data_IF_332115749037
#
_entry.id   IF_332115749037
#
_cell.length_a   1.000
_cell.length_b   1.000
_cell.length_c   1.000
_cell.angle_alpha   90.00
_cell.angle_beta   90.00
_cell.angle_gamma   90.00
#
_symmetry.space_group_name_H-M   'P 1'
#
loop_
_entity.id
_entity.type
_entity.pdbx_description
1 polymer ?
#
# COMPACT_ATOMS: atom_id res chain seq x y z
N UNK A 1 22.83 -18.12 -10.59
CA UNK A 1 22.86 -16.29 -10.89
C UNK A 1 21.47 -15.96 -11.67
N UNK A 2 20.35 -15.38 -10.99
CA UNK A 2 19.71 -14.96 -11.46
C UNK A 2 19.65 -13.63 -11.44
N UNK A 3 19.90 -12.79 -12.39
CA UNK A 3 19.69 -11.04 -12.43
C UNK A 3 18.41 -10.89 -12.70
N UNK A 4 17.93 -9.74 -11.94
CA UNK A 4 17.12 -8.67 -12.33
C UNK A 4 15.37 -9.33 -12.25
N UNK A 5 15.13 -10.51 -10.82
CA UNK A 5 13.65 -10.21 -10.49
C UNK A 5 13.72 -8.82 -9.96
N UNK A 6 13.26 -8.03 -9.80
CA UNK A 6 13.01 -6.11 -9.28
C UNK A 6 12.25 -6.46 -8.18
N UNK A 7 12.45 -5.48 -7.02
CA UNK A 7 11.48 -5.50 -5.79
C UNK A 7 9.84 -5.33 -6.20
N UNK A 8 9.98 -4.51 -7.56
CA UNK A 8 8.54 -3.97 -8.27
C UNK A 8 7.62 -5.40 -8.81
N UNK A 9 8.23 -6.77 -8.95
CA UNK A 9 7.66 -7.76 -9.00
C UNK A 9 7.15 -8.52 -7.81
N UNK A 10 7.45 -8.12 -6.77
CA UNK A 10 7.34 -8.38 -4.79
C UNK A 10 6.02 -7.88 -4.66
N UNK A 11 6.42 -6.27 -5.25
CA UNK A 11 5.25 -5.55 -4.56
C UNK A 11 3.79 -5.18 -4.75
N UNK A 12 4.28 -5.69 -6.69
CA UNK A 12 3.15 -5.84 -6.94
C UNK A 12 2.33 -7.92 -6.96
N UNK A 13 3.18 -8.71 -6.52
CA UNK A 13 2.64 -10.01 -6.20
C UNK A 13 2.31 -9.72 -4.83
N UNK A 14 2.39 -8.84 -3.67
CA UNK A 14 2.00 -8.64 -2.29
C UNK A 14 1.05 -7.38 -2.24
N UNK A 15 0.81 -6.10 -2.90
CA UNK A 15 -0.01 -5.32 -2.91
C UNK A 15 -0.90 -5.14 -4.36
N UNK A 16 -0.76 -5.97 -5.73
CA UNK A 16 -1.07 -5.66 -6.75
C UNK A 16 -0.73 -4.30 -7.23
N UNK A 17 -1.39 -3.45 -8.23
CA UNK A 17 -1.29 -2.25 -8.78
C UNK A 17 -2.32 -1.54 -9.35
N UNK A 18 -2.08 -0.10 -9.14
CA UNK A 18 -3.21 0.82 -9.40
C UNK A 18 -3.88 1.11 -10.78
N UNK A 19 -4.29 1.10 -11.13
CA UNK A 19 -5.44 1.05 -12.34
C UNK A 19 -4.91 2.70 -12.81
N UNK A 20 -3.71 2.11 -13.92
CA UNK A 20 -3.16 3.63 -14.54
C UNK A 20 -3.71 4.42 -15.26
N UNK A 21 -4.91 3.60 -15.95
CA UNK A 21 -5.85 4.64 -16.85
C UNK A 21 -7.11 5.83 -15.68
N UNK A 22 -7.47 5.03 -14.64
CA UNK A 22 -8.23 5.81 -13.76
C UNK A 22 -6.83 7.05 -12.90
N UNK A 23 -5.95 6.67 -12.90
CA UNK A 23 -4.71 7.50 -12.22
C UNK A 23 -4.35 8.59 -13.17
N UNK A 24 -4.48 8.26 -14.59
CA UNK A 24 -4.29 9.46 -15.82
C UNK A 24 -5.14 10.52 -15.23
N UNK A 25 -6.66 9.75 -15.42
CA UNK A 25 -7.82 10.49 -15.22
C UNK A 25 -7.87 11.65 -14.33
N UNK A 26 -7.49 10.99 -12.53
CA UNK A 26 -7.82 11.68 -11.47
C UNK A 26 -6.18 13.05 -11.85
N UNK A 27 -5.27 12.49 -12.25
CA UNK A 27 -4.43 13.42 -12.40
C UNK A 27 -4.89 14.81 -13.66
N UNK A 28 -5.30 14.55 -14.76
CA UNK A 28 -6.13 15.07 -15.61
C UNK A 28 -6.83 16.27 -14.74
N UNK A 29 -7.55 15.44 -14.34
CA UNK A 29 -8.47 16.57 -13.26
C UNK A 29 -8.78 17.06 -12.11
N UNK A 30 -7.20 16.51 -11.42
CA UNK A 30 -7.04 17.38 -10.26
C UNK A 30 -6.03 18.16 -10.40
N UNK A 31 -5.22 17.98 -11.49
CA UNK A 31 -3.80 19.21 -11.68
C UNK A 31 -3.93 19.80 -13.04
N UNK A 32 -4.62 19.53 -13.84
CA UNK A 32 -5.18 20.27 -15.48
C UNK A 32 -3.74 19.52 -16.59
N UNK A 33 -3.54 18.60 -16.55
CA UNK A 33 -2.31 18.43 -17.25
C UNK A 33 -3.07 17.48 -18.64
N UNK A 34 -2.15 18.32 -19.84
CA UNK A 34 -2.43 17.90 -20.88
C UNK A 34 -1.98 16.15 -21.39
N UNK A 35 -2.93 15.71 -21.88
CA UNK A 35 -3.34 14.28 -21.99
C UNK A 35 -1.93 13.75 -22.70
N UNK A 36 -1.08 14.58 -23.73
CA UNK A 36 -0.32 14.67 -24.39
C UNK A 36 0.76 14.22 -23.65
N UNK A 37 1.15 14.88 -22.09
CA UNK A 37 2.25 14.81 -21.13
C UNK A 37 2.45 13.22 -20.53
N UNK A 38 1.45 12.28 -21.06
CA UNK A 38 0.97 11.03 -20.66
C UNK A 38 1.71 9.93 -21.88
N UNK A 39 2.16 10.31 -22.51
CA UNK A 39 3.05 9.58 -23.66
C UNK A 39 3.97 7.87 -23.08
N UNK A 40 4.30 9.13 -21.65
CA UNK A 40 5.15 8.37 -21.06
C UNK A 40 5.41 8.38 -19.61
N UNK A 41 3.62 7.66 -19.27
CA UNK A 41 2.92 7.74 -17.79
C UNK A 41 3.85 7.78 -16.90
N UNK A 42 5.17 6.49 -16.69
CA UNK A 42 5.86 5.94 -15.90
C UNK A 42 7.15 7.25 -15.90
N UNK A 43 7.66 7.95 -16.71
CA UNK A 43 8.89 8.87 -16.69
C UNK A 43 7.72 10.36 -16.12
N UNK A 44 6.58 10.48 -16.62
CA UNK A 44 5.82 11.95 -15.62
C UNK A 44 5.55 11.53 -14.80
N UNK A 45 5.58 10.10 -13.88
CA UNK A 45 5.27 9.63 -12.36
C UNK A 45 6.86 10.11 -11.81
N UNK A 46 7.60 9.79 -11.91
CA UNK A 46 9.02 9.76 -12.01
C UNK A 46 9.85 10.99 -11.78
N UNK A 47 9.08 12.13 -12.57
CA UNK A 47 9.70 13.08 -12.71
C UNK A 47 9.23 13.89 -11.84
N UNK A 48 7.75 13.73 -11.60
CA UNK A 48 6.72 15.44 -10.96
C UNK A 48 6.36 14.85 -9.55
N UNK A 49 6.75 13.58 -9.02
CA UNK A 49 6.41 12.93 -7.71
C UNK A 49 7.01 13.98 -6.57
N UNK A 50 7.95 14.85 -6.48
CA UNK A 50 8.31 16.04 -5.84
C UNK A 50 7.45 17.22 -6.10
N UNK A 51 7.05 17.11 -7.20
CA UNK A 51 6.00 18.20 -7.35
C UNK A 51 4.57 17.97 -6.61
N UNK A 52 3.89 16.75 -5.98
CA UNK A 52 2.67 16.04 -5.43
C UNK A 52 3.13 16.02 -3.99
N UNK A 53 2.10 16.18 -3.28
CA UNK A 53 2.30 16.34 -1.52
C UNK A 53 1.98 14.71 -1.62
N UNK A 54 2.72 13.83 -0.26
CA UNK A 54 1.92 12.91 0.02
C UNK A 54 1.05 12.60 0.38
N UNK A 55 0.03 13.21 1.07
CA UNK A 55 -1.30 13.35 1.04
C UNK A 55 -2.07 13.17 -0.29
N UNK A 56 -1.62 14.58 -1.30
CA UNK A 56 -2.24 14.65 -2.68
C UNK A 56 -2.07 12.80 -3.28
N UNK A 57 -0.48 12.05 -3.12
CA UNK A 57 -0.74 11.16 -3.81
C UNK A 57 -1.01 10.15 -3.64
N UNK A 58 -1.40 10.22 -2.03
CA UNK A 58 -2.18 9.11 -1.39
C UNK A 58 -3.97 8.93 -1.94
N UNK A 59 -4.09 10.64 -2.31
CA UNK A 59 -5.59 10.81 -2.55
C UNK A 59 -5.80 9.89 -3.88
N UNK A 60 -5.32 10.28 -5.03
CA UNK A 60 -4.71 9.87 -6.24
C UNK A 60 -4.70 8.09 -6.44
N UNK A 61 -3.91 7.37 -5.50
CA UNK A 61 -3.78 6.35 -5.56
C UNK A 61 -4.95 5.27 -4.74
N UNK A 62 -6.31 6.18 -4.07
CA UNK A 62 -7.23 5.97 -3.42
C UNK A 62 -8.61 5.98 -4.84
N UNK A 63 -8.66 6.93 -5.45
CA UNK A 63 -9.17 7.37 -6.79
C UNK A 63 -8.81 6.05 -8.11
N UNK A 64 -7.90 5.10 -8.06
CA UNK A 64 -7.27 4.70 -9.15
C UNK A 64 -7.35 3.29 -8.43
N UNK A 65 -8.06 2.71 -7.69
CA UNK A 65 -7.51 1.61 -7.18
C UNK A 65 -8.35 0.26 -8.30
N UNK A 66 -7.76 -0.62 -8.61
CA UNK A 66 -8.44 -1.78 -9.55
C UNK A 66 -9.70 -1.88 -9.77
N UNK A 67 -10.85 -1.80 -11.14
CA UNK A 67 -12.19 -1.48 -11.16
C UNK A 67 -12.80 -2.90 -10.41
N UNK A 68 -11.85 -3.80 -10.28
CA UNK A 68 -12.65 -4.65 -9.54
C UNK A 68 -12.38 -5.20 -7.93
N UNK A 69 -11.45 -4.34 -7.64
CA UNK A 69 -10.98 -4.07 -6.30
C UNK A 69 -11.91 -3.45 -4.91
N UNK A 70 -12.37 -4.08 -4.18
CA UNK A 70 -13.01 -3.65 -2.55
C UNK A 70 -12.23 -3.56 -1.58
N UNK A 71 -11.33 -2.13 -1.26
CA UNK A 71 -10.49 -1.97 -0.49
C UNK A 71 -10.83 -2.61 0.72
N UNK A 72 -12.43 -3.04 1.28
CA UNK A 72 -12.41 -3.73 2.77
C UNK A 72 -12.24 -5.03 2.60
N UNK A 73 -12.39 -5.69 1.19
CA UNK A 73 -12.04 -7.27 1.02
C UNK A 73 -10.75 -7.13 0.06
N UNK A 74 -9.20 -6.40 0.40
CA UNK A 74 -8.54 -6.64 -0.86
C UNK A 74 -7.58 -8.08 -0.97
N UNK A 75 -7.21 -7.41 -2.40
CA UNK A 75 -6.39 -8.39 -3.25
C UNK A 75 -4.98 -7.73 -3.63
N UNK A 76 -3.67 -8.69 -3.96
CA UNK A 76 -3.99 -9.73 -3.53
C UNK A 76 -3.98 -10.79 -2.40
N UNK A 77 -3.65 -11.70 -2.05
CA UNK A 77 -4.18 -12.96 -0.99
C UNK A 77 -3.28 -11.63 0.36
N UNK A 78 -2.14 -11.48 -0.09
CA UNK A 78 -1.19 -11.61 1.31
C UNK A 78 -1.73 -10.07 1.32
N UNK A 79 -2.19 -8.62 0.69
CA UNK A 79 -3.21 -8.14 1.52
C UNK A 79 -4.21 -8.24 1.73
N UNK A 80 -5.03 -9.17 1.67
CA UNK A 80 -6.37 -9.69 2.50
C UNK A 80 -5.90 -10.59 3.75
N UNK A 81 -4.94 -11.59 3.84
CA UNK A 81 -4.51 -12.06 4.77
C UNK A 81 -3.85 -10.41 6.16
N UNK A 82 -2.92 -9.73 5.59
CA UNK A 82 -2.87 -8.62 6.51
C UNK A 82 -3.88 -7.91 6.52
N UNK A 83 -4.50 -7.34 6.30
CA UNK A 83 -6.29 -6.81 6.51
C UNK A 83 -7.24 -7.42 7.42
N UNK A 84 -7.27 -8.99 7.01
CA UNK A 84 -8.16 -9.80 8.27
C UNK A 84 -7.19 -9.81 9.73
N UNK A 85 -5.94 -9.65 9.71
CA UNK A 85 -5.04 -9.56 10.87
C UNK A 85 -5.35 -8.41 11.67
N UNK A 86 -5.11 -7.32 10.68
CA UNK A 86 -5.29 -6.22 11.57
C UNK A 86 -6.87 -5.48 11.88
N UNK A 87 -7.88 -6.45 10.99
CA UNK A 87 -9.14 -5.91 11.35
C UNK A 87 -9.54 -6.60 12.76
N UNK A 88 -9.08 -7.86 12.71
CA UNK A 88 -9.06 -8.77 14.11
C UNK A 88 -8.49 -8.44 15.07
N UNK A 89 -7.14 -7.75 15.33
CA UNK A 89 -6.89 -7.11 16.16
C UNK A 89 -7.07 -5.72 16.74
N UNK A 90 -7.95 -5.26 16.08
CA UNK A 90 -8.86 -4.17 16.17
C UNK A 90 -10.08 -4.45 16.76
N UNK A 91 -10.32 -5.76 16.55
CA UNK A 91 -11.12 -6.31 17.64
C UNK A 91 -12.66 -5.77 16.66
N UNK A 92 -12.56 -5.78 15.04
CA UNK A 92 -13.87 -5.90 14.77
C UNK A 92 -14.67 -7.24 14.50
N UNK A 93 -15.98 -6.80 14.87
CA UNK A 93 -16.79 -7.68 14.50
C UNK A 93 -18.41 -8.02 14.38
N UNK A 94 -18.78 -6.42 13.57
CA UNK A 94 -19.27 -6.73 12.96
C UNK A 94 -19.12 -5.52 11.62
N UNK A 95 -20.33 -5.71 10.79
CA UNK A 95 -20.01 -5.72 9.48
C UNK A 95 -19.66 -3.71 9.04
N UNK A 96 -20.65 -2.91 9.51
CA UNK A 96 -20.18 -1.83 9.84
C UNK A 96 -18.58 -1.48 10.83
N UNK A 97 -18.13 -2.28 11.45
CA UNK A 97 -16.31 -2.19 11.43
C UNK A 97 -15.72 -2.04 10.53
N UNK A 98 -15.95 -3.64 9.95
CA UNK A 98 -15.01 -3.63 8.57
C UNK A 98 -15.09 -2.73 7.78
N UNK A 99 -16.63 -2.10 7.74
CA UNK A 99 -16.12 -0.76 6.54
C UNK A 99 -15.08 0.80 7.25
N UNK A 100 -14.92 0.87 8.19
CA UNK A 100 -14.18 1.56 8.39
C UNK A 100 -12.37 1.57 8.39
N UNK A 101 -12.16 0.25 8.02
CA UNK A 101 -10.94 0.02 7.79
C UNK A 101 -10.98 -0.49 6.15
N UNK A 102 -9.89 0.16 5.39
CA UNK A 102 -9.76 -0.12 4.08
C UNK A 102 -8.10 0.10 3.75
N UNK A 103 -7.73 -1.15 2.54
CA UNK A 103 -6.57 -1.05 2.31
C UNK A 103 -6.37 -0.53 1.06
N UNK A 104 -5.26 0.14 0.26
CA UNK A 104 -4.86 0.56 -1.09
C UNK A 104 -4.06 0.41 -1.23
N UNK A 105 -3.42 -0.06 -2.96
CA UNK A 105 -2.41 -0.10 -3.47
C UNK A 105 -2.03 1.09 -3.68
N UNK A 106 -0.50 1.73 -3.71
CA UNK A 106 -0.03 2.68 -4.26
C UNK A 106 1.29 2.26 -5.12
N UNK A 107 1.89 0.80 -5.34
CA UNK A 107 2.34 0.45 -6.50
C UNK A 107 1.90 1.55 -7.59
N UNK A 108 3.03 1.64 -8.46
CA UNK A 108 3.10 2.43 -9.52
C UNK A 108 2.55 4.65 -9.44
N UNK A 109 2.37 4.88 -8.32
CA UNK A 109 1.95 5.73 -8.14
C UNK A 109 2.80 6.94 -7.91
N UNK A 110 2.91 8.02 -7.77
CA UNK A 110 3.23 9.31 -7.02
C UNK A 110 3.74 8.90 -5.33
N UNK A 111 2.90 8.05 -5.13
CA UNK A 111 2.94 7.41 -3.32
C UNK A 111 4.33 6.81 -3.12
N UNK A 112 4.15 5.83 -4.46
CA UNK A 112 5.05 4.89 -4.68
C UNK A 112 6.67 5.19 -4.91
N UNK A 113 6.48 6.58 -6.20
CA UNK A 113 8.11 7.00 -5.54
C UNK A 113 8.75 7.99 -4.49
N UNK A 114 7.34 7.92 -3.33
CA UNK A 114 7.87 8.35 -2.06
C UNK A 114 8.32 7.58 -1.26
N UNK A 115 8.53 6.03 -1.63
CA UNK A 115 8.78 4.75 -0.83
C UNK A 115 7.23 4.53 0.06
N UNK A 116 6.24 4.55 -0.54
CA UNK A 116 4.68 3.87 -0.02
C UNK A 116 4.08 3.14 -1.11
N UNK A 117 4.03 1.55 -0.97
CA UNK A 117 3.99 0.63 -1.63
C UNK A 117 1.80 0.37 -1.30
N UNK A 118 1.79 0.38 -0.18
CA UNK A 118 0.65 -0.09 0.17
C UNK A 118 0.27 0.64 1.59
N UNK A 119 -0.97 1.36 1.70
CA UNK A 119 -1.37 1.98 2.84
C UNK A 119 -2.79 1.46 3.47
N UNK A 120 -3.08 1.31 4.69
CA UNK A 120 -4.26 1.42 5.36
C UNK A 120 -4.46 2.82 5.72
N UNK A 121 -5.95 2.59 5.28
CA UNK A 121 -6.82 3.68 6.33
C UNK A 121 -7.97 3.18 7.20
N UNK A 122 -8.11 4.24 8.16
CA UNK A 122 -9.61 3.54 9.33
C UNK A 122 -9.50 5.25 9.81
N UNK A 123 -10.97 5.18 10.03
CA UNK A 123 -11.97 5.85 10.26
C UNK A 123 -12.21 5.67 11.93
N UNK A 124 -12.00 6.97 12.46
CA UNK A 124 -12.45 6.61 13.38
C UNK A 124 -13.39 7.53 14.42
N UNK A 125 -14.08 7.85 15.73
CA UNK A 125 -14.91 8.62 15.94
C UNK A 125 -14.19 10.14 15.80
N UNK A 126 -12.88 10.37 15.56
CA UNK A 126 -12.41 11.68 16.08
C UNK A 126 -11.60 12.30 14.57
N UNK A 127 -11.14 10.98 13.33
CA UNK A 127 -10.28 11.30 12.56
C UNK A 127 -10.01 10.69 11.78
N UNK A 128 -9.45 10.01 10.37
CA UNK A 128 -8.98 9.16 9.71
C UNK A 128 -7.86 9.02 10.18
N UNK A 129 -7.03 7.85 10.24
CA UNK A 129 -6.18 7.57 10.42
C UNK A 129 -5.29 6.62 9.10
N UNK A 130 -4.09 7.39 8.61
CA UNK A 130 -3.06 6.60 7.14
C UNK A 130 -1.96 5.80 8.37
N UNK A 131 -1.92 4.31 7.87
CA UNK A 131 -0.62 4.01 8.22
C UNK A 131 0.12 3.02 6.51
N UNK A 132 1.61 4.12 6.22
CA UNK A 132 1.61 3.76 4.98
C UNK A 132 2.73 2.42 5.00
N UNK A 133 2.49 1.63 3.86
CA UNK A 133 3.55 0.22 3.74
C UNK A 133 4.87 0.58 3.02
N UNK A 134 5.76 -0.16 3.16
CA UNK A 134 7.17 0.04 2.08
C UNK A 134 7.90 -1.50 2.22
N UNK A 135 7.72 -2.17 1.66
CA UNK A 135 8.36 -3.46 1.56
C UNK A 135 9.65 -3.09 0.53
N UNK A 136 10.68 -3.97 1.34
CA UNK A 136 12.14 -4.30 1.13
C UNK A 136 12.97 -5.63 0.69
N UNK A 137 13.39 -5.74 -0.38
CA UNK A 137 14.83 -7.04 -0.08
C UNK A 137 15.93 -6.50 0.13
N UNK A 138 16.10 -5.01 0.62
CA UNK A 138 17.35 -4.65 1.42
C UNK A 138 17.37 -4.73 3.17
N UNK A 139 18.20 -5.66 3.78
CA UNK A 139 17.99 -5.63 4.68
C UNK A 139 18.78 -4.60 6.37
N UNK A 140 19.28 -3.72 5.04
CA UNK A 140 20.11 -2.83 5.57
C UNK A 140 19.40 -1.26 5.65
N UNK A 141 18.11 -1.42 4.76
CA UNK A 141 17.62 -0.32 4.50
C UNK A 141 16.71 0.00 5.91
N UNK A 142 17.80 1.32 6.97
CA UNK A 142 17.49 1.31 8.29
C UNK A 142 16.72 2.08 8.37
N UNK A 143 16.89 3.23 9.71
CA UNK A 143 15.83 3.86 10.00
C UNK A 143 14.93 5.66 9.53
N UNK A 144 15.55 5.38 8.34
CA UNK A 144 15.24 6.76 7.87
C UNK A 144 14.56 6.80 6.48
N UNK A 145 13.15 5.94 6.66
CA UNK A 145 12.53 5.81 5.61
C UNK A 145 10.80 6.66 5.69
N UNK A 146 10.53 6.65 5.10
CA UNK A 146 9.13 7.51 4.26
C UNK A 146 7.71 7.00 4.70
N UNK A 147 7.54 5.53 5.33
CA UNK A 147 6.75 5.15 5.48
C UNK A 147 6.45 4.64 7.05
N UNK A 148 5.50 4.53 7.48
CA UNK A 148 5.29 3.85 8.53
C UNK A 148 5.93 2.40 9.07
N UNK A 149 5.32 1.77 8.35
CA UNK A 149 5.76 0.37 8.37
C UNK A 149 6.89 -0.31 7.26
N UNK A 150 8.15 -0.39 7.24
CA UNK A 150 8.70 -0.68 6.98
C UNK A 150 9.33 -2.25 6.77
N UNK A 151 9.41 -3.47 5.95
CA UNK A 151 8.93 -4.54 6.27
C UNK A 151 9.89 -5.36 5.26
N UNK A 152 10.54 -6.66 5.59
CA UNK A 152 11.51 -7.45 4.71
C UNK A 152 10.84 -8.55 4.35
N UNK A 153 10.56 -8.91 2.77
CA UNK A 153 10.18 -9.81 2.43
C UNK A 153 10.76 -10.77 1.58
N UNK A 154 10.99 -12.49 1.49
CA UNK A 154 11.35 -12.79 0.73
C UNK A 154 11.98 -12.51 -0.74
N UNK A 155 13.21 -12.44 -1.36
CA UNK A 155 12.89 -12.21 -2.87
C UNK A 155 12.73 -13.24 -3.60
N UNK A 156 12.94 -14.81 -3.36
CA UNK A 156 12.08 -15.75 -3.74
C UNK A 156 10.60 -15.85 -3.65
N UNK A 157 9.89 -14.83 -2.92
CA UNK A 157 8.46 -14.81 -2.19
C UNK A 157 8.14 -15.84 -1.32
N UNK A 158 6.76 -15.82 -1.13
CA UNK A 158 6.68 -16.94 0.28
C UNK A 158 5.69 -17.75 -0.85
N UNK A 159 5.45 -18.83 -0.55
CA UNK A 159 3.88 -19.69 -1.11
C UNK A 159 3.29 -20.37 -0.02
N UNK A 160 2.36 -18.90 0.66
CA UNK A 160 1.07 -19.91 1.84
C UNK A 160 0.33 -21.23 1.80
N UNK A 161 1.36 -21.57 0.48
CA UNK A 161 0.75 -23.22 0.43
C UNK A 161 2.30 -23.97 0.96
N UNK A 162 3.09 -23.39 1.10
CA UNK A 162 4.18 -23.91 0.95
C UNK A 162 4.82 -23.90 2.18
N UNK A 163 5.07 -22.63 2.78
CA UNK A 163 5.70 -21.79 3.42
C UNK A 163 4.75 -21.03 4.55
N UNK A 164 3.68 -21.86 4.69
CA UNK A 164 2.71 -21.84 5.45
C UNK A 164 2.68 -20.83 6.79
N UNK A 165 3.86 -21.89 7.67
CA UNK A 165 3.90 -21.33 8.98
C UNK A 165 4.81 -19.47 8.88
N UNK A 166 5.95 -19.47 8.01
CA UNK A 166 6.35 -18.07 7.75
C UNK A 166 5.74 -17.69 7.15
N UNK A 167 4.62 -17.29 5.98
CA UNK A 167 4.08 -16.67 6.06
C UNK A 167 3.16 -15.92 6.83
N UNK A 168 2.52 -16.56 7.56
CA UNK A 168 1.44 -16.47 8.79
C UNK A 168 2.02 -15.65 10.16
N UNK A 169 3.41 -16.04 10.17
CA UNK A 169 4.31 -15.30 11.10
C UNK A 169 4.67 -14.01 10.81
N UNK A 170 5.26 -13.90 9.70
CA UNK A 170 5.20 -12.60 8.98
C UNK A 170 4.36 -11.67 8.38
N UNK A 171 3.04 -12.11 8.32
CA UNK A 171 2.05 -11.20 8.22
C UNK A 171 1.64 -10.62 9.59
N UNK A 172 1.71 -11.30 10.29
CA UNK A 172 1.06 -11.48 12.12
C UNK A 172 1.85 -10.09 12.45
N UNK A 173 3.29 -10.41 12.28
CA UNK A 173 4.15 -9.45 12.55
C UNK A 173 4.15 -7.93 11.98
N UNK A 174 4.05 -8.09 10.93
CA UNK A 174 3.51 -6.50 9.83
C UNK A 174 2.40 -6.17 10.41
N UNK A 175 1.09 -6.75 10.95
CA UNK A 175 -0.08 -6.51 11.64
C UNK A 175 -0.03 -5.16 12.63
N UNK A 176 1.02 -6.57 13.53
CA UNK A 176 1.28 -5.72 15.00
C UNK A 176 1.90 -4.78 14.72
N UNK A 177 2.51 -4.65 13.61
CA UNK A 177 3.37 -2.67 13.70
C UNK A 177 2.42 -2.03 13.42
N UNK A 178 1.43 -2.35 12.27
CA UNK A 178 -0.01 -1.82 11.73
C UNK A 178 -0.65 -1.00 12.81
N UNK A 179 -0.64 -2.07 13.57
CA UNK A 179 -1.82 -1.93 14.70
C UNK A 179 -0.92 -1.03 15.92
N UNK A 180 0.49 -1.22 15.80
CA UNK A 180 1.03 -0.06 16.88
C UNK A 180 0.70 1.61 16.47
N UNK A 181 1.32 1.45 15.15
CA UNK A 181 1.22 2.73 14.34
C UNK A 181 -0.20 3.61 14.14
N UNK A 182 -1.56 2.82 14.21
CA UNK A 182 -2.92 2.88 14.72
C UNK A 182 -3.27 3.67 15.96
N UNK A 183 -2.61 2.99 16.85
CA UNK A 183 -2.74 2.85 18.34
C UNK A 183 -2.34 4.17 18.44
N UNK A 184 -0.49 4.51 18.47
CA UNK A 184 0.35 5.93 18.55
C UNK A 184 -0.77 7.16 18.07
N UNK A 185 -1.20 7.12 16.93
CA UNK A 185 -1.78 8.32 16.68
C UNK A 185 -3.31 8.21 16.95
N UNK A 186 -4.08 7.37 17.95
CA UNK A 186 -5.67 7.43 17.94
C UNK A 186 -5.43 7.89 19.05
N UNK A 187 -4.13 7.21 19.60
CA UNK A 187 -4.46 7.89 21.19
C UNK A 187 -3.74 9.41 21.82
N UNK A 188 -3.50 10.18 20.55
CA UNK A 188 -3.57 11.78 20.98
C UNK A 188 -4.44 12.25 20.72
#
# INVERSE_FOLDING_TARGET
>A
MREGYTGHLIERELFGEINKRKYKEALQKNYEIPSAVFDNFELFVKESWKKISLEKSLALAKEAQPEDSDPTEPTPRFAGDLYAYVAEELGFKKEDDFKKLRFYTAVRSHADQRGVDAFFELDTARETIFVTLDVTGNPKKGDEWRADVVFEWPMDGLDPKLDKEEWARKTREIADRVIYEIQKRGGK
#
